data_IF_181933585673
#
_entry.id   IF_181933585673
#
_cell.length_a   1.000
_cell.length_b   1.000
_cell.length_c   1.000
_cell.angle_alpha   90.00
_cell.angle_beta   90.00
_cell.angle_gamma   90.00
#
_symmetry.space_group_name_H-M   'P 1'
#
loop_
_entity.id
_entity.type
_entity.pdbx_description
1 polymer ?
#
# COMPACT_ATOMS: atom_id res chain seq x y z
N UNK A 1 10.85 16.98 -10.62
CA UNK A 1 10.70 16.15 -11.67
C UNK A 1 9.89 14.84 -10.47
N UNK A 2 8.65 14.60 -10.60
CA UNK A 2 8.15 13.63 -9.55
C UNK A 2 8.64 11.84 -9.71
N UNK A 3 8.89 11.56 -8.25
CA UNK A 3 9.71 11.03 -8.00
C UNK A 3 8.97 9.74 -8.63
N UNK A 4 10.36 8.68 -9.57
CA UNK A 4 9.56 7.10 -9.57
C UNK A 4 9.39 6.12 -8.52
N UNK A 5 8.17 6.12 -8.68
CA UNK A 5 7.15 5.39 -7.65
C UNK A 5 7.94 4.38 -7.05
N UNK A 6 8.47 3.19 -8.35
CA UNK A 6 8.98 1.93 -7.76
C UNK A 6 10.90 2.08 -6.79
N UNK A 7 11.22 3.69 -7.58
CA UNK A 7 13.39 3.99 -6.77
C UNK A 7 12.67 4.23 -5.20
N UNK A 8 11.77 5.14 -5.34
CA UNK A 8 11.02 5.40 -3.85
C UNK A 8 10.81 4.55 -2.74
N UNK A 9 9.93 3.49 -3.33
CA UNK A 9 9.64 2.38 -2.30
C UNK A 9 10.58 1.15 -2.29
N UNK A 10 11.78 1.23 -3.10
CA UNK A 10 12.75 -0.05 -3.16
C UNK A 10 13.88 0.89 -2.02
N UNK A 11 13.86 2.00 -1.62
CA UNK A 11 14.70 2.64 -1.06
C UNK A 11 14.29 1.98 0.31
N UNK A 12 13.95 1.77 0.70
CA UNK A 12 12.82 1.30 1.95
C UNK A 12 13.51 -0.17 2.34
N UNK A 13 13.57 -0.36 1.78
CA UNK A 13 14.09 -2.15 1.71
C UNK A 13 15.05 -2.24 2.84
N UNK A 14 14.60 -2.81 3.54
CA UNK A 14 15.42 -3.32 4.99
C UNK A 14 15.17 -2.55 5.98
N UNK A 15 13.89 -1.91 6.08
CA UNK A 15 13.87 -0.80 7.17
C UNK A 15 12.70 -1.37 7.88
N UNK A 16 13.03 -2.04 9.56
CA UNK A 16 12.23 -2.71 10.53
C UNK A 16 10.57 -2.59 10.29
N UNK A 17 10.04 -3.77 10.04
CA UNK A 17 8.04 -3.69 9.68
C UNK A 17 7.82 -3.32 8.31
N UNK A 18 8.71 -2.53 7.30
CA UNK A 18 8.40 -2.41 6.12
C UNK A 18 8.87 -3.53 5.13
N UNK A 19 8.24 -4.57 4.69
CA UNK A 19 8.80 -5.54 3.78
C UNK A 19 8.18 -5.41 2.13
N UNK A 20 9.57 -5.81 1.36
CA UNK A 20 9.37 -5.52 0.40
C UNK A 20 10.15 -6.75 -0.49
N UNK A 21 8.94 -7.60 -0.76
CA UNK A 21 9.35 -9.42 -1.30
C UNK A 21 10.09 -9.48 -2.64
N UNK A 22 10.76 -9.72 -2.79
CA UNK A 22 11.15 -9.79 -4.08
C UNK A 22 11.22 -11.39 -4.72
N UNK A 23 10.33 -11.31 -5.35
CA UNK A 23 9.51 -12.44 -5.80
C UNK A 23 10.58 -13.65 -6.92
N UNK A 24 11.61 -12.60 -7.61
CA UNK A 24 12.50 -13.03 -8.22
C UNK A 24 13.65 -14.07 -8.00
N UNK A 25 13.86 -14.19 -6.75
CA UNK A 25 14.90 -14.74 -5.98
C UNK A 25 14.66 -16.00 -5.35
N UNK A 26 14.90 -17.30 -6.32
CA UNK A 26 14.79 -18.50 -6.00
C UNK A 26 14.53 -18.95 -4.25
N UNK A 27 16.01 -18.44 -3.97
CA UNK A 27 16.07 -18.83 -2.61
C UNK A 27 15.26 -18.33 -1.45
N UNK A 28 14.02 -17.11 -1.95
CA UNK A 28 13.02 -16.70 -0.36
C UNK A 28 12.16 -18.02 -0.55
N UNK A 29 11.07 -18.23 0.56
CA UNK A 29 10.07 -19.27 0.77
C UNK A 29 8.88 -18.38 -0.28
N UNK A 30 8.39 -19.13 -0.72
CA UNK A 30 7.35 -18.94 -1.34
C UNK A 30 5.49 -18.52 -0.68
N UNK A 31 5.82 -17.51 -0.10
CA UNK A 31 4.46 -17.30 1.23
C UNK A 31 3.39 -16.57 0.25
N UNK A 32 2.22 -16.89 -0.01
CA UNK A 32 1.34 -16.36 -0.60
C UNK A 32 1.34 -14.75 -0.46
N UNK A 33 0.41 -13.82 -1.46
CA UNK A 33 0.56 -12.51 -1.07
C UNK A 33 -0.73 -12.38 0.02
N UNK A 34 -1.66 -13.56 -0.25
CA UNK A 34 -2.93 -12.78 0.54
C UNK A 34 -1.87 -13.30 2.29
N UNK A 35 -1.47 -13.80 2.40
CA UNK A 35 -0.95 -14.95 3.82
C UNK A 35 -0.14 -12.94 4.54
N UNK A 36 0.65 -12.53 3.57
CA UNK A 36 1.69 -11.43 3.64
C UNK A 36 0.68 -10.29 4.01
N UNK A 37 -0.53 -9.91 3.22
CA UNK A 37 -1.75 -9.40 3.84
C UNK A 37 -2.61 -9.25 5.06
N UNK A 38 -2.75 -10.20 5.47
CA UNK A 38 -3.72 -11.20 6.50
C UNK A 38 -2.29 -10.95 7.67
N UNK A 39 -1.13 -10.91 7.79
CA UNK A 39 -0.27 -10.51 8.24
C UNK A 39 0.37 -9.11 8.96
N UNK A 40 -0.27 -7.79 7.50
CA UNK A 40 0.04 -6.85 8.14
C UNK A 40 -0.91 -5.99 8.38
N UNK A 41 -0.68 -4.76 8.71
CA UNK A 41 -1.87 -3.33 9.27
C UNK A 41 -1.76 -2.67 7.89
N UNK A 42 -0.78 -2.54 6.71
CA UNK A 42 -0.87 -2.09 6.20
C UNK A 42 -0.31 -2.84 4.63
N UNK A 43 -1.11 -2.09 3.66
CA UNK A 43 -0.98 -2.95 2.30
C UNK A 43 -0.40 -1.73 1.09
N UNK A 44 0.39 -2.15 0.19
CA UNK A 44 0.53 -1.20 -0.43
C UNK A 44 -0.15 -1.51 -1.99
N UNK A 45 -0.75 -0.40 -2.60
CA UNK A 45 -1.69 -0.28 -3.51
C UNK A 45 -1.21 0.37 -4.93
N UNK A 46 -0.62 -0.24 -5.21
CA UNK A 46 0.54 0.47 -6.71
C UNK A 46 -0.25 1.43 -7.73
N UNK A 47 -0.36 2.55 -8.16
CA UNK A 47 -1.06 2.72 -9.57
C UNK A 47 -0.82 1.27 -10.61
N UNK A 48 -2.05 1.51 -11.05
CA UNK A 48 -1.62 0.17 -12.10
C UNK A 48 -1.24 0.90 -13.47
N UNK A 49 -0.91 0.07 -14.52
CA UNK A 49 -0.62 0.22 -15.80
C UNK A 49 -1.70 1.26 -16.47
N UNK A 50 -1.62 2.15 -17.16
CA UNK A 50 -2.83 2.24 -17.49
C UNK A 50 -4.25 2.96 -16.33
N UNK A 51 -4.13 3.24 -15.37
CA UNK A 51 -5.08 2.93 -14.08
C UNK A 51 -5.40 1.58 -14.04
N UNK A 52 -5.43 0.55 -14.68
CA UNK A 52 -5.45 -0.48 -14.51
C UNK A 52 -4.65 -1.80 -13.59
N UNK A 53 -4.71 -1.58 -12.59
CA UNK A 53 -5.24 -2.79 -11.46
C UNK A 53 -6.20 -2.33 -10.17
N UNK A 54 -7.08 -1.96 -10.52
CA UNK A 54 -8.39 -1.49 -8.97
C UNK A 54 -8.66 -2.98 -8.90
N UNK A 55 -8.05 -4.07 -8.42
CA UNK A 55 -8.31 -4.77 -7.50
C UNK A 55 -7.60 -5.41 -6.34
N UNK A 56 -6.49 -4.73 -6.14
CA UNK A 56 -5.78 -4.86 -4.56
C UNK A 56 -6.12 -4.18 -3.86
N UNK A 57 -6.96 -3.23 -3.68
CA UNK A 57 -7.61 -1.85 -2.73
C UNK A 57 -9.18 -3.25 -2.26
N UNK A 58 -9.52 -3.94 -3.01
CA UNK A 58 -10.74 -5.03 -2.79
C UNK A 58 -9.98 -6.24 -1.90
N UNK A 59 -9.06 -6.34 -2.65
CA UNK A 59 -8.05 -7.55 -1.53
C UNK A 59 -7.79 -7.64 -0.18
N UNK A 60 -6.89 -6.61 -0.23
CA UNK A 60 -6.50 -5.87 0.75
C UNK A 60 -7.52 -4.97 2.29
N UNK A 61 -8.83 -5.17 1.73
CA UNK A 61 -10.19 -5.05 2.42
C UNK A 61 -10.65 -6.26 2.76
N UNK A 62 -10.83 -6.89 2.34
CA UNK A 62 -11.11 -8.12 2.54
C UNK A 62 -10.07 -9.08 3.36
N UNK A 63 -8.89 -8.56 3.08
CA UNK A 63 -7.77 -9.36 4.17
C UNK A 63 -7.90 -8.93 5.42
N UNK A 64 -8.44 -7.25 5.61
CA UNK A 64 -8.12 -6.72 7.00
C UNK A 64 -6.66 -5.47 6.88
N UNK A 65 -6.29 -5.80 5.84
CA UNK A 65 -5.32 -4.87 5.54
C UNK A 65 -5.56 -3.09 5.05
N UNK A 66 -5.31 -2.66 5.62
CA UNK A 66 -5.52 -1.01 5.88
C UNK A 66 -5.08 -0.67 4.12
N UNK A 67 -5.46 -0.12 3.44
CA UNK A 67 -4.98 -0.24 1.71
C UNK A 67 -4.10 1.52 1.82
N UNK A 68 -3.06 1.07 1.30
CA UNK A 68 -1.97 2.29 1.31
C UNK A 68 -2.14 2.66 -0.34
N UNK A 69 -2.65 3.75 -0.81
CA UNK A 69 -3.10 4.23 -2.47
C UNK A 69 -2.07 5.36 -2.53
N UNK A 70 -1.48 4.91 -3.83
CA UNK A 70 -0.37 6.27 -4.67
C UNK A 70 -1.05 6.43 -5.70
N UNK A 71 -2.07 7.64 -5.66
CA UNK A 71 -2.67 8.10 -6.73
C UNK A 71 -1.93 9.33 -7.13
N UNK A 72 -1.97 8.96 -8.74
CA UNK A 72 -1.86 10.26 -9.39
C UNK A 72 -2.60 11.13 -10.37
N UNK A 73 -3.69 10.63 -9.84
CA UNK A 73 -4.97 11.61 -10.37
C UNK A 73 -6.27 10.98 -9.60
N UNK A 74 -6.60 11.95 -8.93
CA UNK A 74 -7.96 11.60 -7.42
C UNK A 74 -9.27 10.83 -7.68
N UNK A 75 -9.00 9.72 -8.79
CA UNK A 75 -10.26 9.07 -8.83
C UNK A 75 -9.82 7.63 -8.77
N UNK A 76 -10.66 7.13 -7.23
CA UNK A 76 -10.22 5.67 -7.05
C UNK A 76 -11.52 4.77 -7.39
N UNK A 77 -10.98 3.35 -7.69
CA UNK A 77 -12.37 2.71 -7.75
C UNK A 77 -13.30 2.53 -6.72
N UNK A 78 -14.81 2.49 -7.36
CA UNK A 78 -16.00 2.51 -6.53
C UNK A 78 -15.89 3.57 -5.30
N UNK A 79 -15.18 4.76 -5.77
CA UNK A 79 -15.23 5.85 -5.06
C UNK A 79 -16.66 6.52 -4.95
N UNK A 80 -17.76 6.25 -5.64
CA UNK A 80 -19.45 6.49 -5.16
C UNK A 80 -19.98 5.73 -4.55
N UNK A 81 -19.43 4.79 -4.34
CA UNK A 81 -19.83 3.74 -3.11
C UNK A 81 -18.86 4.00 -1.56
N UNK A 82 -17.46 4.09 -1.73
CA UNK A 82 -16.58 4.13 -0.87
C UNK A 82 -15.82 5.32 -0.98
N UNK A 83 -16.20 5.67 0.39
CA UNK A 83 -15.46 7.03 1.10
C UNK A 83 -13.82 6.23 1.26
N UNK A 84 -12.99 6.12 0.00
CA UNK A 84 -11.53 5.76 0.32
C UNK A 84 -10.93 6.83 1.65
N UNK A 85 -11.15 7.93 1.74
CA UNK A 85 -10.29 8.77 2.72
C UNK A 85 -10.67 8.25 4.02
N UNK A 86 -11.50 7.63 4.49
CA UNK A 86 -11.75 7.01 5.60
C UNK A 86 -10.90 5.59 5.84
N UNK A 87 -11.15 4.89 4.72
CA UNK A 87 -10.94 3.43 5.32
C UNK A 87 -9.42 2.80 4.43
N UNK A 88 -8.58 4.19 3.40
CA UNK A 88 -6.99 4.19 3.15
C UNK A 88 -6.32 5.09 3.63
N UNK A 89 -5.08 5.01 3.24
CA UNK A 89 -4.01 6.01 3.78
C UNK A 89 -4.03 6.55 2.14
N UNK A 90 -4.07 7.36 1.72
CA UNK A 90 -3.56 8.48 0.23
C UNK A 90 -2.75 8.72 0.41
N UNK A 91 -1.46 8.58 -0.46
CA UNK A 91 0.05 9.29 -0.07
C UNK A 91 0.57 9.58 -1.21
N UNK A 92 0.49 10.86 -1.87
CA UNK A 92 0.87 11.54 -2.92
C UNK A 92 2.48 10.99 -3.04
N UNK A 93 2.91 10.83 -3.88
CA UNK A 93 4.50 10.48 -4.66
C UNK A 93 5.60 11.00 -3.67
N UNK A 94 5.32 12.84 -3.33
CA UNK A 94 6.47 13.60 -2.83
C UNK A 94 6.57 12.91 -1.37
N UNK A 95 5.62 12.58 -0.70
CA UNK A 95 5.66 11.35 0.47
C UNK A 95 6.47 9.99 0.78
N UNK A 96 6.32 9.51 -1.02
CA UNK A 96 7.17 8.03 -0.86
C UNK A 96 8.09 7.75 -0.05
N UNK A 97 9.05 8.93 -0.36
CA UNK A 97 10.75 8.73 0.41
C UNK A 97 10.41 9.07 2.26
N UNK A 98 8.58 9.28 2.74
CA UNK A 98 8.77 9.28 4.29
C UNK A 98 7.09 8.08 4.60
N UNK A 99 7.34 7.19 3.28
CA UNK A 99 6.02 6.52 3.65
C UNK A 99 6.38 5.49 5.32
N UNK A 100 7.42 4.80 5.30
CA UNK A 100 7.32 4.00 6.57
C UNK A 100 7.02 4.67 7.94
N UNK A 101 7.61 6.64 8.32
CA UNK A 101 7.08 7.30 9.15
C UNK A 101 5.75 7.47 8.79
N UNK A 102 5.13 7.79 8.20
CA UNK A 102 4.05 8.14 8.07
C UNK A 102 3.07 7.05 7.84
N UNK A 103 3.48 5.90 8.12
CA UNK A 103 2.12 4.85 8.41
C UNK A 103 2.39 4.63 9.70
N UNK A 104 4.08 4.91 10.70
CA UNK A 104 4.23 4.28 11.81
C UNK A 104 3.34 5.76 12.54
N UNK A 105 3.03 6.85 11.97
CA UNK A 105 2.31 7.98 12.77
C UNK A 105 1.16 7.80 12.92
N UNK A 106 0.58 6.82 12.22
CA UNK A 106 -1.09 6.41 12.36
C UNK A 106 -0.95 5.63 13.86
N UNK A 107 -2.32 6.53 14.05
CA UNK A 107 -2.40 5.87 15.92
C UNK A 107 -3.20 3.73 15.68
N UNK A 108 -3.41 3.47 16.60
CA UNK A 108 -3.87 1.97 16.31
C UNK A 108 -5.40 2.32 16.47
N UNK A 109 -5.94 2.89 17.37
CA UNK A 109 -7.24 3.71 17.27
C UNK A 109 -8.18 3.49 15.47
N UNK A 110 -6.93 4.77 15.12
CA UNK A 110 -7.33 5.03 13.90
C UNK A 110 -7.18 4.45 13.08
N UNK A 111 -6.55 3.17 13.08
CA UNK A 111 -6.29 2.15 12.31
C UNK A 111 -7.32 1.17 12.55
N UNK A 112 -7.70 0.83 13.68
CA UNK A 112 -9.18 0.31 14.07
C UNK A 112 -10.45 0.96 13.40
N UNK A 113 -10.13 1.95 13.26
CA UNK A 113 -11.62 2.92 12.23
C UNK A 113 -11.71 2.46 11.17
N UNK A 114 -10.63 2.16 10.03
CA UNK A 114 -10.23 1.90 8.94
C UNK A 114 -10.52 0.61 8.55
#
# INVERSE_FOLDING_TARGET
>A
GTPNVRTALLAHTGEAGFKIVNTFNKSVTRVSSHDWMRASHFCWVPPGQRYGDARRHIVSVFTGCIPVITIPDNHNTLEELLPWERFAVLVPPEQLPRLPQLLRSISPQRREEM
#
